data_IF_647916528358
#
_entry.id   IF_647916528358
#
_cell.length_a   1.000
_cell.length_b   1.000
_cell.length_c   1.000
_cell.angle_alpha   90.00
_cell.angle_beta   90.00
_cell.angle_gamma   90.00
#
_symmetry.space_group_name_H-M   'P 1'
#
loop_
_entity.id
_entity.type
_entity.pdbx_description
1 polymer ?
#
# COMPACT_ATOMS: atom_id res chain seq x y z
N UNK A 1 11.37 -99.38 -47.99
CA UNK A 1 12.73 -99.34 -47.24
C UNK A 1 13.43 -97.99 -48.43
N UNK A 2 14.22 -97.41 -47.52
CA UNK A 2 15.10 -96.19 -48.29
C UNK A 2 14.36 -94.88 -48.68
N UNK A 3 14.28 -93.81 -47.51
CA UNK A 3 14.03 -92.15 -47.48
C UNK A 3 15.24 -91.88 -48.18
N UNK A 4 14.57 -91.07 -49.40
CA UNK A 4 16.00 -89.90 -49.83
C UNK A 4 15.83 -88.70 -49.30
N UNK A 5 17.26 -88.56 -49.01
CA UNK A 5 17.05 -86.99 -47.94
C UNK A 5 17.39 -85.54 -49.04
N UNK A 6 16.31 -84.69 -49.01
CA UNK A 6 16.59 -83.40 -49.35
C UNK A 6 17.54 -82.20 -48.74
N UNK A 7 18.45 -81.73 -48.93
CA UNK A 7 19.49 -80.98 -48.73
C UNK A 7 18.84 -79.37 -48.31
N UNK A 8 18.90 -79.23 -46.75
CA UNK A 8 18.32 -77.56 -46.65
C UNK A 8 19.80 -76.96 -46.91
N UNK A 9 19.89 -75.27 -47.76
CA UNK A 9 21.15 -74.90 -47.22
C UNK A 9 21.46 -74.17 -45.99
N UNK A 10 22.50 -74.49 -45.57
CA UNK A 10 23.47 -74.46 -44.33
C UNK A 10 23.12 -72.16 -44.46
N UNK A 11 22.50 -71.57 -44.00
CA UNK A 11 21.98 -70.12 -43.67
C UNK A 11 23.51 -70.10 -42.55
N UNK A 12 24.49 -68.70 -42.70
CA UNK A 12 25.27 -68.62 -42.02
C UNK A 12 24.58 -67.75 -41.32
N UNK A 13 24.82 -67.62 -40.23
CA UNK A 13 24.77 -66.31 -38.90
C UNK A 13 25.37 -64.90 -39.40
N UNK A 14 24.82 -63.74 -40.19
CA UNK A 14 24.73 -62.38 -40.54
C UNK A 14 25.28 -62.13 -39.05
N UNK A 15 26.25 -61.46 -39.16
CA UNK A 15 27.05 -60.59 -38.31
C UNK A 15 26.76 -59.50 -38.50
N UNK A 16 25.31 -59.02 -37.04
CA UNK A 16 24.94 -58.29 -37.01
C UNK A 16 26.23 -57.25 -36.30
N UNK A 17 25.74 -56.30 -37.56
CA UNK A 17 26.62 -54.86 -37.84
C UNK A 17 26.07 -53.70 -36.72
N UNK A 18 27.08 -53.72 -35.32
CA UNK A 18 26.60 -52.90 -34.02
C UNK A 18 27.09 -51.40 -34.50
N UNK A 19 25.73 -50.52 -34.77
CA UNK A 19 25.23 -49.49 -34.70
C UNK A 19 25.39 -49.04 -33.29
N UNK A 20 26.18 -48.36 -32.97
CA UNK A 20 26.56 -47.62 -31.74
C UNK A 20 25.02 -46.44 -31.25
N UNK A 21 24.02 -46.42 -30.24
CA UNK A 21 23.56 -45.65 -30.32
C UNK A 21 23.87 -44.16 -30.20
N UNK A 22 22.67 -43.53 -30.93
CA UNK A 22 23.43 -42.08 -30.99
C UNK A 22 23.55 -41.25 -29.84
N UNK A 23 24.56 -40.52 -29.32
CA UNK A 23 24.74 -39.84 -28.19
C UNK A 23 23.84 -38.87 -27.73
N UNK A 24 23.32 -38.17 -26.50
CA UNK A 24 22.75 -37.41 -26.17
C UNK A 24 23.63 -36.30 -26.36
N UNK A 25 23.02 -34.48 -26.51
CA UNK A 25 23.56 -33.74 -27.11
C UNK A 25 24.11 -33.29 -25.58
N UNK A 26 23.76 -33.79 -24.63
CA UNK A 26 24.36 -33.48 -23.48
C UNK A 26 25.75 -34.66 -23.00
N UNK A 27 25.86 -35.08 -24.25
CA UNK A 27 27.07 -35.88 -23.67
C UNK A 27 28.43 -35.39 -25.07
N UNK A 28 27.54 -35.27 -25.76
CA UNK A 28 27.82 -34.57 -27.07
C UNK A 28 29.04 -33.64 -26.74
N UNK A 29 28.02 -32.02 -25.94
CA UNK A 29 28.87 -31.13 -25.36
C UNK A 29 29.91 -31.91 -24.01
N UNK A 30 29.71 -32.34 -23.49
CA UNK A 30 30.60 -33.10 -22.38
C UNK A 30 31.61 -33.44 -23.16
N UNK A 31 31.75 -34.25 -24.16
CA UNK A 31 32.98 -34.85 -25.25
C UNK A 31 33.66 -33.64 -25.97
N UNK A 32 32.53 -32.54 -26.48
CA UNK A 32 33.68 -31.44 -27.17
C UNK A 32 34.14 -30.67 -26.35
N UNK A 33 33.48 -30.17 -24.88
CA UNK A 33 33.92 -29.47 -23.39
C UNK A 33 35.55 -30.16 -23.17
N UNK A 34 35.51 -31.58 -22.82
CA UNK A 34 36.52 -32.18 -22.88
C UNK A 34 37.94 -32.13 -23.95
N UNK A 35 37.24 -32.35 -25.50
CA UNK A 35 38.56 -32.11 -26.82
C UNK A 35 38.88 -30.72 -26.48
N UNK A 36 37.84 -29.53 -26.02
CA UNK A 36 38.46 -28.09 -25.85
C UNK A 36 39.85 -27.80 -25.06
N UNK A 37 39.22 -28.71 -23.81
CA UNK A 37 40.16 -28.27 -22.57
C UNK A 37 41.35 -29.23 -22.54
N UNK A 38 41.14 -30.13 -23.04
CA UNK A 38 42.31 -31.05 -23.32
C UNK A 38 43.27 -30.79 -24.15
N UNK A 39 44.64 -30.19 -24.20
CA UNK A 39 45.20 -29.33 -25.78
C UNK A 39 46.52 -30.73 -25.43
N UNK A 40 46.20 -32.06 -26.51
CA UNK A 40 46.93 -32.94 -27.16
C UNK A 40 48.05 -32.48 -28.06
N UNK A 41 47.87 -31.29 -28.37
CA UNK A 41 49.11 -30.52 -29.18
C UNK A 41 50.18 -30.76 -28.64
N UNK A 42 50.34 -30.30 -27.47
CA UNK A 42 51.67 -30.11 -26.77
C UNK A 42 52.09 -31.54 -26.45
N UNK A 43 51.46 -32.48 -26.18
CA UNK A 43 51.76 -33.87 -25.82
C UNK A 43 52.47 -34.33 -27.08
N UNK A 44 51.74 -34.37 -27.86
CA UNK A 44 51.96 -34.68 -29.64
C UNK A 44 53.52 -33.97 -29.82
N UNK A 45 53.96 -32.61 -29.33
CA UNK A 45 54.83 -31.91 -29.71
C UNK A 45 55.99 -32.78 -28.63
N UNK A 46 56.17 -32.89 -28.09
CA UNK A 46 56.72 -34.05 -26.80
C UNK A 46 57.24 -34.87 -27.10
N UNK A 47 55.88 -35.71 -27.79
CA UNK A 47 55.96 -36.91 -28.52
C UNK A 47 57.00 -36.58 -29.31
N UNK A 48 57.17 -36.03 -30.51
CA UNK A 48 58.08 -36.11 -32.23
C UNK A 48 59.32 -35.61 -31.27
N UNK A 49 59.13 -34.72 -30.23
CA UNK A 49 60.90 -34.60 -30.07
C UNK A 49 61.48 -35.24 -29.58
N UNK A 50 60.97 -36.64 -28.95
CA UNK A 50 61.58 -37.63 -28.06
C UNK A 50 61.73 -38.81 -29.19
N UNK A 51 60.76 -39.31 -30.34
CA UNK A 51 61.19 -39.96 -31.43
C UNK A 51 62.48 -39.18 -32.23
N UNK A 52 62.24 -38.12 -32.45
CA UNK A 52 63.47 -37.22 -33.02
C UNK A 52 64.91 -37.64 -32.75
N UNK A 53 65.19 -37.19 -31.23
CA UNK A 53 66.06 -37.74 -30.41
C UNK A 53 66.29 -39.28 -30.52
N UNK A 54 65.32 -40.05 -30.46
CA UNK A 54 65.63 -41.74 -30.42
C UNK A 54 66.08 -42.19 -31.11
N UNK A 55 66.05 -41.46 -32.54
CA UNK A 55 66.22 -41.83 -33.64
C UNK A 55 67.61 -41.65 -34.44
N UNK A 56 68.33 -40.28 -33.71
CA UNK A 56 69.52 -39.96 -34.22
C UNK A 56 70.25 -40.12 -32.92
N UNK A 57 70.23 -41.05 -31.91
CA UNK A 57 70.88 -41.12 -30.43
C UNK A 57 70.82 -43.05 -30.69
N UNK A 58 70.23 -43.30 -31.23
CA UNK A 58 69.89 -44.97 -31.40
C UNK A 58 69.91 -45.64 -32.82
N UNK A 59 70.59 -45.02 -33.81
CA UNK A 59 70.38 -45.44 -35.09
C UNK A 59 69.67 -47.14 -35.34
N UNK A 60 68.91 -47.41 -35.94
CA UNK A 60 68.44 -48.47 -36.34
C UNK A 60 69.16 -49.04 -37.33
N UNK A 61 69.33 -51.07 -36.75
CA UNK A 61 70.29 -51.44 -37.58
C UNK A 61 69.88 -51.84 -39.02
N UNK A 62 68.38 -50.93 -39.80
CA UNK A 62 67.70 -51.09 -41.30
C UNK A 62 68.19 -50.01 -41.58
N UNK A 63 68.68 -50.28 -43.21
CA UNK A 63 68.91 -48.87 -44.01
C UNK A 63 68.66 -48.29 -43.96
N UNK A 64 69.20 -46.98 -44.37
CA UNK A 64 68.67 -45.43 -43.57
C UNK A 64 68.02 -44.68 -45.02
N UNK A 65 66.38 -43.99 -44.46
CA UNK A 65 66.54 -42.86 -45.21
C UNK A 65 67.25 -41.77 -44.85
N UNK A 66 67.15 -40.82 -45.66
CA UNK A 66 68.24 -39.83 -46.01
C UNK A 66 68.10 -38.76 -44.60
N UNK A 67 69.00 -38.73 -43.86
CA UNK A 67 69.15 -38.60 -42.29
C UNK A 67 69.08 -36.93 -42.24
N UNK A 68 68.35 -36.06 -41.10
CA UNK A 68 68.66 -35.14 -40.65
C UNK A 68 69.79 -34.89 -40.13
N UNK A 69 70.65 -33.95 -40.19
CA UNK A 69 71.97 -34.01 -40.03
C UNK A 69 71.79 -33.12 -38.88
N UNK A 70 71.48 -33.24 -37.28
CA UNK A 70 71.27 -32.49 -35.98
C UNK A 70 72.12 -32.87 -35.49
N UNK A 71 73.15 -32.50 -34.16
CA UNK A 71 73.64 -33.39 -33.43
C UNK A 71 72.49 -34.01 -32.80
N UNK A 72 73.06 -34.79 -31.84
CA UNK A 72 72.12 -35.81 -30.45
C UNK A 72 72.24 -34.82 -29.59
N UNK A 73 73.09 -33.45 -29.78
CA UNK A 73 73.24 -33.10 -28.37
C UNK A 73 72.12 -32.25 -28.80
N UNK A 74 71.89 -31.23 -29.89
CA UNK A 74 71.08 -30.00 -29.87
C UNK A 74 69.41 -31.06 -30.11
N UNK A 75 69.36 -32.82 -30.61
CA UNK A 75 68.23 -33.04 -30.79
C UNK A 75 67.91 -33.70 -28.87
N UNK A 76 68.47 -33.59 -28.21
CA UNK A 76 68.54 -34.22 -26.99
C UNK A 76 67.98 -32.80 -26.24
N UNK A 77 68.71 -31.30 -26.09
CA UNK A 77 68.28 -30.52 -25.75
C UNK A 77 66.73 -29.77 -26.21
N UNK A 78 66.10 -30.01 -27.48
CA UNK A 78 65.49 -29.78 -28.13
C UNK A 78 64.10 -30.29 -27.68
N UNK A 79 64.42 -31.92 -27.38
CA UNK A 79 63.40 -32.64 -26.23
C UNK A 79 63.16 -31.92 -24.81
N UNK A 80 64.33 -31.57 -24.36
CA UNK A 80 64.40 -31.20 -22.75
C UNK A 80 63.49 -29.62 -22.96
N UNK A 81 63.39 -29.03 -23.86
CA UNK A 81 62.89 -28.10 -23.79
C UNK A 81 61.72 -27.71 -23.52
N UNK A 82 60.92 -28.61 -24.68
CA UNK A 82 59.52 -29.46 -25.20
C UNK A 82 59.09 -29.37 -23.92
N UNK A 83 59.68 -30.69 -23.56
CA UNK A 83 59.08 -31.37 -22.13
C UNK A 83 59.02 -30.28 -20.64
N UNK A 84 60.03 -29.49 -20.48
CA UNK A 84 59.94 -28.71 -19.33
C UNK A 84 58.65 -27.44 -20.02
N UNK A 85 58.76 -27.27 -20.98
CA UNK A 85 57.71 -26.24 -21.96
C UNK A 85 55.99 -26.65 -21.07
N UNK A 86 56.05 -28.14 -21.76
CA UNK A 86 55.08 -28.81 -21.33
C UNK A 86 54.55 -28.68 -19.86
N UNK A 87 55.64 -29.17 -18.51
CA UNK A 87 55.41 -29.72 -17.94
C UNK A 87 55.26 -27.79 -16.80
N UNK A 88 55.43 -26.80 -17.75
CA UNK A 88 55.23 -25.51 -17.27
C UNK A 88 53.77 -25.48 -18.00
N UNK A 89 53.08 -25.89 -18.57
CA UNK A 89 51.89 -25.73 -19.17
C UNK A 89 51.04 -26.27 -18.11
N UNK A 90 50.97 -27.79 -17.94
CA UNK A 90 50.35 -28.44 -16.62
C UNK A 90 50.35 -28.00 -15.50
N UNK A 91 51.53 -27.29 -14.96
CA UNK A 91 51.20 -26.26 -13.27
C UNK A 91 50.20 -24.95 -13.71
N UNK A 92 50.46 -24.71 -14.90
CA UNK A 92 49.36 -23.47 -15.46
C UNK A 92 48.31 -23.66 -15.37
N UNK A 93 47.77 -24.97 -16.00
CA UNK A 93 46.45 -25.58 -16.00
C UNK A 93 45.51 -26.10 -15.20
N UNK A 94 46.56 -27.07 -13.93
CA UNK A 94 46.45 -26.77 -12.38
C UNK A 94 45.94 -25.77 -11.73
N UNK A 95 46.60 -24.41 -11.68
CA UNK A 95 46.68 -23.35 -10.99
C UNK A 95 45.42 -22.28 -11.43
N UNK A 96 44.93 -22.42 -12.34
CA UNK A 96 43.64 -22.27 -13.53
C UNK A 96 42.20 -22.92 -12.75
N UNK A 97 42.78 -24.79 -12.49
CA UNK A 97 41.49 -25.34 -12.22
C UNK A 97 41.20 -24.64 -11.22
N UNK A 98 42.90 -24.24 -10.42
CA UNK A 98 42.07 -24.06 -8.58
C UNK A 98 41.71 -22.88 -8.44
N UNK A 99 42.06 -21.72 -9.58
CA UNK A 99 41.46 -21.04 -9.68
C UNK A 99 39.99 -20.79 -9.68
N UNK A 100 39.34 -20.90 -10.77
CA UNK A 100 38.14 -21.21 -11.17
C UNK A 100 37.52 -22.51 -9.79
N UNK A 101 38.27 -23.08 -9.62
CA UNK A 101 37.46 -23.75 -8.14
C UNK A 101 37.18 -22.56 -6.63
N UNK A 102 37.71 -21.55 -6.71
CA UNK A 102 37.83 -20.73 -5.85
C UNK A 102 36.80 -19.48 -6.05
N UNK A 103 36.96 -19.44 -7.49
CA UNK A 103 35.53 -18.50 -7.85
C UNK A 103 34.32 -18.78 -8.05
N UNK A 104 34.61 -20.23 -8.69
CA UNK A 104 32.88 -20.61 -8.20
C UNK A 104 32.36 -20.85 -6.78
N UNK A 105 33.04 -20.76 -5.74
CA UNK A 105 32.65 -20.99 -4.57
C UNK A 105 31.97 -19.51 -4.28
N UNK A 106 33.21 -18.53 -4.35
CA UNK A 106 32.62 -17.13 -4.33
C UNK A 106 31.27 -16.64 -5.01
N UNK A 107 31.35 -17.47 -5.72
CA UNK A 107 29.87 -17.17 -6.59
C UNK A 107 28.46 -17.74 -5.94
N UNK A 108 28.72 -18.91 -5.67
CA UNK A 108 28.15 -19.52 -4.66
C UNK A 108 27.30 -18.73 -3.38
N UNK A 109 28.49 -18.62 -2.41
CA UNK A 109 28.30 -17.65 -1.63
C UNK A 109 27.70 -15.84 -2.07
N UNK A 110 27.40 -15.82 -3.15
CA UNK A 110 27.44 -14.30 -3.64
C UNK A 110 25.61 -14.77 -4.06
N UNK A 111 25.61 -15.76 -4.64
CA UNK A 111 24.21 -16.33 -4.92
C UNK A 111 23.36 -16.55 -3.96
N UNK A 112 23.69 -16.84 -2.72
CA UNK A 112 22.98 -17.23 -1.46
C UNK A 112 22.97 -16.48 -0.80
N UNK A 113 23.59 -15.29 -0.89
CA UNK A 113 23.73 -13.97 -0.33
C UNK A 113 22.66 -13.01 -0.81
N UNK A 114 22.40 -13.09 -2.00
CA UNK A 114 21.45 -12.62 -2.70
C UNK A 114 19.80 -13.11 -2.66
N UNK A 115 19.69 -14.56 -2.51
CA UNK A 115 18.72 -14.97 -2.35
C UNK A 115 18.18 -14.82 -0.89
N UNK A 116 19.03 -14.77 -0.13
CA UNK A 116 18.42 -14.12 1.51
C UNK A 116 18.24 -12.99 1.51
N UNK A 117 18.82 -12.16 0.73
CA UNK A 117 18.13 -10.39 0.52
C UNK A 117 16.98 -10.62 -0.47
N UNK A 118 16.47 -11.03 -1.22
CA UNK A 118 15.85 -11.20 -1.75
C UNK A 118 14.63 -11.76 -1.13
N UNK A 119 14.79 -12.74 -0.72
CA UNK A 119 13.85 -13.49 0.41
C UNK A 119 13.26 -12.23 1.22
N UNK A 120 14.22 -11.71 2.21
CA UNK A 120 13.92 -10.58 3.19
C UNK A 120 12.97 -10.02 2.60
N UNK A 121 13.58 -8.86 1.30
CA UNK A 121 12.59 -7.69 0.83
C UNK A 121 11.58 -8.30 0.42
N UNK A 122 10.98 -9.25 0.07
CA UNK A 122 9.59 -9.99 -0.31
C UNK A 122 9.08 -9.85 0.86
N UNK A 123 9.86 -10.61 2.39
CA UNK A 123 9.01 -10.40 3.50
C UNK A 123 7.97 -9.27 3.92
N UNK A 124 9.59 -7.88 4.09
CA UNK A 124 9.42 -6.67 4.11
C UNK A 124 8.38 -5.75 3.24
N UNK A 125 8.33 -6.53 2.53
CA UNK A 125 7.24 -5.90 0.87
C UNK A 125 5.84 -6.54 1.66
N UNK A 126 5.80 -7.97 1.77
CA UNK A 126 4.37 -8.14 2.72
C UNK A 126 3.76 -7.68 3.79
N UNK A 127 4.57 -7.48 4.58
CA UNK A 127 4.34 -6.64 5.89
C UNK A 127 3.91 -5.20 6.12
N UNK A 128 4.60 -4.16 4.56
CA UNK A 128 4.52 -2.86 4.46
C UNK A 128 2.90 -3.18 3.55
N UNK A 129 2.63 -4.45 3.08
CA UNK A 129 1.07 -4.18 2.62
C UNK A 129 0.01 -4.61 3.54
N UNK A 130 0.24 -5.29 4.55
CA UNK A 130 -0.57 -5.33 5.71
C UNK A 130 -0.97 -4.34 6.45
N UNK A 131 0.24 -3.66 6.60
CA UNK A 131 0.60 -2.39 7.20
C UNK A 131 -0.74 -1.53 7.02
N UNK A 132 -0.12 -1.33 5.20
CA UNK A 132 -1.18 -0.52 4.16
C UNK A 132 -2.40 -0.51 4.83
N UNK A 133 -2.99 -1.89 4.25
CA UNK A 133 -4.49 -2.61 4.38
C UNK A 133 -4.73 -1.74 6.06
N UNK A 134 -4.67 -2.45 7.29
CA UNK A 134 -4.92 -1.79 8.02
C UNK A 134 -4.66 -0.14 8.45
N UNK A 135 -3.87 0.75 7.89
CA UNK A 135 -3.87 1.95 7.87
C UNK A 135 -5.22 2.40 7.24
N UNK A 136 -4.87 1.89 6.07
CA UNK A 136 -6.52 2.17 5.23
C UNK A 136 -7.79 1.94 5.59
N UNK A 137 -7.96 0.85 6.28
CA UNK A 137 -8.91 0.48 7.17
C UNK A 137 -9.28 1.40 8.25
N UNK A 138 -8.30 1.49 9.31
CA UNK A 138 -8.64 2.84 10.00
C UNK A 138 -8.72 3.88 9.57
N UNK A 139 -8.44 4.74 8.44
CA UNK A 139 -8.58 5.84 7.88
C UNK A 139 -10.45 5.87 7.17
N UNK A 140 -10.53 4.54 7.15
CA UNK A 140 -12.41 4.19 6.77
C UNK A 140 -13.13 4.11 8.05
N UNK A 141 -12.78 3.61 9.15
CA UNK A 141 -13.54 4.06 10.20
C UNK A 141 -13.53 5.04 11.01
N UNK A 142 -12.48 5.59 10.70
CA UNK A 142 -12.32 7.38 11.08
C UNK A 142 -13.21 8.26 10.28
N UNK A 143 -13.31 8.14 8.92
CA UNK A 143 -13.73 8.93 8.12
C UNK A 143 -15.39 8.58 8.45
N UNK A 144 -15.83 7.17 8.68
CA UNK A 144 -17.38 7.03 9.63
C UNK A 144 -17.13 7.42 10.91
N UNK A 145 -16.41 7.16 11.87
CA UNK A 145 -16.81 8.30 13.15
C UNK A 145 -17.16 9.74 12.83
N UNK A 146 -15.99 10.29 11.99
CA UNK A 146 -16.11 11.60 11.51
C UNK A 146 -18.03 12.06 11.35
N UNK A 147 -18.05 11.37 9.98
CA UNK A 147 -19.34 11.21 9.56
C UNK A 147 -20.77 11.13 10.45
N UNK A 148 -20.53 10.16 11.70
CA UNK A 148 -21.55 10.37 13.01
C UNK A 148 -21.86 11.42 13.96
N UNK A 149 -19.86 11.94 13.91
CA UNK A 149 -19.99 12.84 14.69
C UNK A 149 -20.51 14.31 14.20
N UNK A 150 -20.21 14.63 13.02
CA UNK A 150 -21.12 15.99 12.13
C UNK A 150 -22.88 15.70 12.35
N UNK A 151 -23.48 14.35 12.38
CA UNK A 151 -24.32 14.18 12.35
C UNK A 151 -24.63 14.39 14.42
N UNK A 152 -24.35 14.14 15.41
CA UNK A 152 -24.60 14.10 16.68
C UNK A 152 -24.44 15.66 16.90
N UNK A 153 -23.19 16.84 16.42
CA UNK A 153 -22.96 17.69 16.35
C UNK A 153 -24.20 18.68 16.33
N UNK A 154 -25.14 18.39 14.79
CA UNK A 154 -26.83 18.70 14.13
C UNK A 154 -27.17 18.90 15.37
N UNK A 155 -27.16 18.10 16.43
CA UNK A 155 -28.14 17.74 17.29
C UNK A 155 -28.11 18.81 18.99
N UNK A 156 -29.17 19.00 19.04
CA UNK A 156 -28.75 19.75 20.90
C UNK A 156 -27.82 18.96 21.94
N UNK A 157 -27.16 20.08 22.74
CA UNK A 157 -26.54 19.60 23.61
C UNK A 157 -27.20 18.54 24.39
N UNK A 158 -26.67 17.62 25.03
CA UNK A 158 -27.78 16.62 25.92
C UNK A 158 -28.06 18.02 27.17
N UNK A 159 -26.90 18.90 27.31
CA UNK A 159 -27.28 19.24 28.50
C UNK A 159 -28.43 20.56 28.30
N UNK A 160 -28.64 21.01 27.22
CA UNK A 160 -29.38 21.97 26.33
C UNK A 160 -30.91 21.02 26.66
N UNK A 161 -30.92 20.12 26.40
CA UNK A 161 -32.19 18.93 26.22
C UNK A 161 -32.29 18.76 27.73
N UNK A 162 -31.82 18.60 28.95
CA UNK A 162 -31.95 18.07 29.93
C UNK A 162 -32.84 19.54 30.68
N UNK A 163 -31.81 20.70 30.31
CA UNK A 163 -32.58 21.97 30.95
C UNK A 163 -33.78 22.07 30.54
N UNK A 164 -33.82 22.22 29.08
CA UNK A 164 -35.22 22.20 28.42
C UNK A 164 -36.18 21.24 29.30
N UNK A 165 -36.13 19.99 29.47
CA UNK A 165 -37.00 18.71 30.01
C UNK A 165 -37.37 19.87 31.37
N UNK A 166 -36.23 20.27 32.06
CA UNK A 166 -36.62 20.66 33.84
C UNK A 166 -37.68 21.88 33.81
N UNK A 167 -37.19 23.19 33.00
CA UNK A 167 -37.82 24.00 32.41
C UNK A 167 -39.79 23.76 32.33
N UNK A 168 -39.36 22.74 31.25
CA UNK A 168 -41.42 21.93 30.80
C UNK A 168 -41.62 21.41 32.33
N UNK A 169 -41.31 20.56 33.37
CA UNK A 169 -41.88 20.01 34.45
C UNK A 169 -41.56 20.91 35.76
N UNK A 170 -41.01 21.82 35.84
CA UNK A 170 -41.61 23.08 36.48
C UNK A 170 -42.63 24.12 36.02
N UNK A 171 -42.46 23.91 34.25
CA UNK A 171 -44.24 24.83 33.85
C UNK A 171 -45.28 23.97 34.04
N UNK A 172 -45.47 22.55 33.51
CA UNK A 172 -46.05 21.93 34.32
C UNK A 172 -46.97 21.31 35.68
N UNK A 173 -45.75 21.78 36.39
CA UNK A 173 -45.78 21.77 37.96
C UNK A 173 -46.51 23.05 38.42
N UNK A 174 -45.85 24.42 38.03
CA UNK A 174 -46.72 25.97 38.29
C UNK A 174 -48.16 25.91 37.85
N UNK A 175 -48.59 25.23 36.17
CA UNK A 175 -49.83 25.14 35.75
C UNK A 175 -50.71 23.86 36.86
N UNK A 176 -50.45 22.81 37.37
CA UNK A 176 -51.33 22.10 38.43
C UNK A 176 -51.68 23.02 39.34
N UNK A 177 -50.64 23.45 39.92
CA UNK A 177 -50.95 23.89 41.48
C UNK A 177 -51.83 25.10 41.32
N UNK A 178 -51.50 26.73 39.88
CA UNK A 178 -52.52 27.07 39.55
C UNK A 178 -54.00 26.47 39.46
N UNK A 179 -54.63 25.41 38.79
CA UNK A 179 -55.49 24.62 38.70
C UNK A 179 -56.05 24.49 40.01
N UNK A 180 -55.13 23.83 40.94
CA UNK A 180 -55.75 23.55 42.15
C UNK A 180 -56.17 24.87 43.03
N UNK A 181 -55.43 26.19 42.80
CA UNK A 181 -55.74 27.00 43.72
C UNK A 181 -57.14 28.00 42.62
N UNK A 182 -56.90 27.73 41.86
CA UNK A 182 -58.97 28.24 40.92
C UNK A 182 -59.83 27.23 41.17
N UNK A 183 -59.60 25.94 41.10
CA UNK A 183 -60.77 25.02 42.13
C UNK A 183 -61.00 25.12 43.55
N UNK A 184 -60.02 25.61 44.14
CA UNK A 184 -60.41 26.02 45.64
C UNK A 184 -61.16 27.17 45.55
N UNK A 185 -60.41 28.35 44.65
CA UNK A 185 -61.16 29.82 44.87
C UNK A 185 -62.85 29.57 44.15
N UNK A 186 -62.99 28.55 42.92
CA UNK A 186 -63.95 28.22 42.44
C UNK A 186 -64.98 28.11 43.23
N UNK A 187 -64.35 26.49 44.39
CA UNK A 187 -65.97 26.28 45.55
C UNK A 187 -66.15 26.95 46.21
N UNK A 188 -65.35 27.89 46.94
CA UNK A 188 -65.07 28.80 47.82
C UNK A 188 -66.02 29.82 47.60
N UNK A 189 -66.36 30.41 45.94
CA UNK A 189 -67.09 31.78 45.46
C UNK A 189 -68.68 30.48 45.26
N UNK A 190 -68.46 29.46 44.66
CA UNK A 190 -69.74 28.62 44.71
C UNK A 190 -70.49 28.15 46.44
N UNK A 191 -69.31 28.04 47.35
CA UNK A 191 -70.08 28.13 48.70
C UNK A 191 -70.72 29.18 49.16
N UNK A 192 -70.10 30.48 48.72
CA UNK A 192 -70.73 31.51 49.45
C UNK A 192 -71.35 32.03 48.51
N UNK A 193 -71.84 31.99 47.47
CA UNK A 193 -73.40 31.68 46.70
C UNK A 193 -74.19 31.28 46.93
N UNK A 194 -74.20 29.89 47.36
CA UNK A 194 -75.02 29.13 48.01
C UNK A 194 -75.60 29.57 48.97
N UNK A 195 -74.96 30.17 50.25
CA UNK A 195 -75.46 31.00 51.36
C UNK A 195 -75.76 31.92 50.69
N UNK A 196 -75.52 32.67 50.39
CA UNK A 196 -76.64 34.31 49.70
C UNK A 196 -77.54 33.81 48.82
N UNK A 197 -77.52 33.07 48.39
CA UNK A 197 -78.56 32.29 47.67
C UNK A 197 -79.77 31.49 49.11
N UNK A 198 -78.95 30.55 49.67
CA UNK A 198 -79.94 30.60 51.12
C UNK A 198 -80.71 31.94 51.57
N UNK A 199 -79.66 32.56 52.25
CA UNK A 199 -80.10 34.06 52.57
C UNK A 199 -81.43 34.56 51.98
N UNK A 200 -81.27 35.02 50.50
CA UNK A 200 -82.64 35.14 49.84
C UNK A 200 -83.68 34.55 50.14
N UNK A 201 -83.57 33.24 50.21
CA UNK A 201 -84.52 32.11 50.17
C UNK A 201 -85.28 32.70 51.78
N UNK A 202 -84.78 32.83 52.42
CA UNK A 202 -85.20 32.97 53.39
C UNK A 202 -85.78 34.72 53.91
N UNK A 203 -85.10 35.40 52.91
CA UNK A 203 -85.90 36.94 53.20
C UNK A 203 -87.04 36.75 52.66
N UNK A 204 -87.24 36.00 51.25
CA UNK A 204 -88.28 35.89 50.28
C UNK A 204 -89.16 35.15 51.52
N UNK A 205 -89.01 34.03 52.18
CA UNK A 205 -90.02 33.57 53.00
C UNK A 205 -90.49 34.60 53.72
N UNK A 206 -89.77 34.81 54.62
CA UNK A 206 -89.85 36.85 55.69
C UNK A 206 -90.87 37.75 55.12
N UNK A 207 -90.29 38.05 53.84
CA UNK A 207 -90.73 39.50 53.28
C UNK A 207 -91.51 39.33 52.60
N UNK A 208 -92.26 37.74 52.14
CA UNK A 208 -93.68 37.43 52.02
C UNK A 208 -94.90 37.30 52.79
N UNK A 209 -94.49 37.68 54.04
CA UNK A 209 -95.15 37.84 55.35
C UNK A 209 -95.61 39.48 55.58
N UNK A 210 -94.81 40.40 54.98
CA UNK A 210 -95.03 42.22 55.22
C UNK A 210 -95.14 42.63 53.62
N UNK A 211 -95.62 42.34 52.45
CA UNK A 211 -96.22 42.28 51.09
C UNK A 211 -97.42 42.08 51.10
N UNK A 212 -98.35 41.96 51.75
CA UNK A 212 -99.65 41.53 51.51
C UNK A 212 -101.22 42.68 52.22
N UNK A 213 -100.31 44.05 52.32
CA UNK A 213 -100.93 44.98 52.56
C UNK A 213 -100.90 46.51 51.78
N UNK A 214 -101.34 46.35 50.68
CA UNK A 214 -100.98 48.37 50.51
C UNK A 214 -101.55 47.84 48.98
N UNK A 215 -102.47 48.04 48.25
CA UNK A 215 -103.33 48.72 46.96
C UNK A 215 -102.87 49.74 46.38
N UNK A 216 -102.66 49.65 44.94
CA UNK A 216 -102.82 50.63 43.98
C UNK A 216 -102.46 50.15 42.97
N UNK A 217 -103.13 50.10 41.80
CA UNK A 217 -102.37 49.82 40.67
C UNK A 217 -103.63 49.32 39.34
N UNK A 218 -103.40 51.09 38.69
CA UNK A 218 -103.88 51.57 37.20
C UNK A 218 -103.60 53.13 37.28
N UNK A 219 -102.92 53.65 35.71
CA UNK A 219 -103.44 52.96 35.05
C UNK A 219 -102.30 53.10 33.60
N UNK A 220 -102.49 52.62 32.61
CA UNK A 220 -101.33 52.55 31.62
C UNK A 220 -101.06 53.83 30.71
N UNK A 221 -100.11 54.34 29.70
CA UNK A 221 -100.25 54.06 28.40
C UNK A 221 -99.44 53.25 27.53
N UNK A 222 -99.55 52.06 26.77
CA UNK A 222 -100.20 52.64 24.93
C UNK A 222 -98.49 52.92 24.53
N UNK A 223 -97.98 51.55 23.39
CA UNK A 223 -97.79 51.89 21.88
C UNK A 223 -96.75 52.70 21.44
N UNK A 224 -95.26 52.78 21.40
CA UNK A 224 -95.30 52.25 19.60
C UNK A 224 -93.84 51.72 19.42
N UNK A 225 -93.76 51.28 18.19
CA UNK A 225 -92.20 50.48 17.86
C UNK A 225 -91.54 51.58 17.17
N UNK A 226 -90.08 51.21 17.34
CA UNK A 226 -89.34 51.88 16.54
C UNK A 226 -88.07 51.84 17.11
N UNK A 227 -86.70 51.63 16.57
CA UNK A 227 -85.98 51.48 15.24
C UNK A 227 -84.62 50.77 15.34
N UNK A 228 -84.88 50.05 14.16
CA UNK A 228 -83.19 49.33 14.15
C UNK A 228 -82.25 50.82 13.91
N UNK A 229 -81.16 50.49 14.55
CA UNK A 229 -80.44 51.55 14.23
C UNK A 229 -78.43 50.83 14.52
N UNK A 230 -78.84 49.74 13.37
CA UNK A 230 -77.17 49.68 12.99
C UNK A 230 -76.77 51.14 12.81
N UNK A 231 -75.56 51.58 13.61
CA UNK A 231 -74.72 52.52 12.40
C UNK A 231 -73.45 52.45 13.65
N UNK A 232 -71.78 52.67 12.88
CA UNK A 232 -70.71 53.32 13.04
C UNK A 232 -70.12 53.19 14.37
N UNK A 233 -69.03 52.48 14.79
CA UNK A 233 -67.94 52.63 13.76
C UNK A 233 -66.40 52.91 15.25
N UNK A 234 -64.99 52.60 14.83
CA UNK A 234 -64.17 53.23 13.67
C UNK A 234 -62.81 52.11 14.66
N UNK A 235 -62.38 52.51 13.61
CA UNK A 235 -60.40 51.78 13.76
C UNK A 235 -60.57 50.65 14.16
N UNK A 236 -59.82 49.85 13.03
CA UNK A 236 -58.73 49.73 12.39
C UNK A 236 -58.15 49.62 11.37
N UNK A 237 -57.16 50.95 11.46
CA UNK A 237 -56.58 51.50 10.39
C UNK A 237 -54.91 51.01 10.51
N UNK A 238 -54.76 50.32 9.22
CA UNK A 238 -53.31 50.90 9.27
C UNK A 238 -52.48 49.56 9.56
N UNK A 239 -51.64 48.28 8.93
CA UNK A 239 -50.86 48.55 7.54
C UNK A 239 -50.43 47.19 7.41
N UNK A 240 -49.64 46.93 6.30
CA UNK A 240 -49.36 47.66 4.83
C UNK A 240 -49.13 46.59 3.43
N UNK A 241 -49.52 46.59 2.54
CA UNK A 241 -49.39 45.96 1.22
C UNK A 241 -47.67 46.10 1.41
N UNK A 242 -47.27 45.08 0.17
CA UNK A 242 -46.85 45.44 -1.16
C UNK A 242 -45.95 44.55 -1.54
N UNK A 243 -46.55 43.82 -2.53
CA UNK A 243 -46.61 43.50 -4.11
C UNK A 243 -45.31 42.67 -4.23
N UNK A 244 -44.91 41.16 -5.18
CA UNK A 244 -45.87 41.64 -6.14
C UNK A 244 -44.47 40.73 -7.32
N UNK A 245 -45.13 40.18 -8.24
CA UNK A 245 -44.66 39.95 -9.45
C UNK A 245 -44.48 38.75 -9.38
N UNK A 246 -45.39 37.37 -9.84
CA UNK A 246 -45.71 37.25 -11.30
C UNK A 246 -45.18 37.28 -12.35
N UNK A 247 -44.55 35.66 -13.09
CA UNK A 247 -45.40 35.40 -14.13
C UNK A 247 -44.76 33.67 -14.59
N UNK A 248 -45.12 33.08 -14.69
CA UNK A 248 -46.16 32.27 -15.68
C UNK A 248 -45.07 31.58 -16.52
N UNK A 249 -44.80 30.16 -16.89
CA UNK A 249 -45.88 29.49 -17.93
C UNK A 249 -46.01 28.23 -17.53
N UNK A 250 -47.59 27.75 -17.79
CA UNK A 250 -48.24 27.29 -18.26
C UNK A 250 -47.84 25.52 -19.06
N UNK A 251 -48.69 24.82 -18.45
CA UNK A 251 -49.43 23.88 -19.77
C UNK A 251 -49.01 22.28 -20.01
N UNK A 252 -49.08 21.13 -19.26
CA UNK A 252 -49.77 19.93 -19.59
C UNK A 252 -49.51 19.17 -20.70
N UNK A 253 -49.94 17.17 -20.11
CA UNK A 253 -50.23 16.70 -21.07
C UNK A 253 -49.44 15.35 -20.70
N UNK A 254 -49.52 14.58 -20.16
CA UNK A 254 -50.66 13.30 -20.82
C UNK A 254 -50.65 12.05 -21.83
N UNK A 255 -49.58 11.31 -21.69
CA UNK A 255 -50.63 10.05 -21.51
C UNK A 255 -49.58 8.21 -21.28
N UNK A 256 -49.49 7.34 -20.46
CA UNK A 256 -49.73 5.98 -20.22
C UNK A 256 -49.29 5.21 -21.93
N UNK A 257 -48.80 4.43 -21.63
CA UNK A 257 -49.23 2.89 -21.08
C UNK A 257 -48.00 1.58 -21.19
N UNK A 258 -48.04 1.15 -19.50
CA UNK A 258 -48.33 -0.40 -19.54
C UNK A 258 -47.19 -1.31 -19.78
N UNK A 259 -46.18 -1.40 -18.96
CA UNK A 259 -46.69 -3.02 -17.56
C UNK A 259 -46.05 -4.12 -18.10
N UNK A 260 -45.14 -4.49 -17.61
CA UNK A 260 -44.72 -6.04 -17.31
C UNK A 260 -43.39 -6.33 -16.38
N UNK A 261 -43.65 -6.97 -15.15
CA UNK A 261 -43.02 -7.89 -14.19
C UNK A 261 -41.80 -8.53 -15.23
N UNK A 262 -40.64 -8.75 -14.46
CA UNK A 262 -40.24 -9.64 -13.52
C UNK A 262 -38.45 -10.04 -13.20
N UNK A 263 -38.27 -9.85 -11.99
CA UNK A 263 -37.40 -10.51 -11.37
C UNK A 263 -35.63 -10.75 -12.16
N UNK A 264 -35.10 -10.04 -11.02
CA UNK A 264 -33.58 -10.67 -10.70
C UNK A 264 -32.20 -10.80 -11.10
N UNK A 265 -31.32 -10.43 -10.24
CA UNK A 265 -29.76 -11.47 -10.78
C UNK A 265 -29.02 -10.26 -11.07
N UNK A 266 -28.14 -9.67 -10.05
CA UNK A 266 -26.34 -9.80 -10.18
C UNK A 266 -25.58 -8.97 -11.14
N UNK A 267 -24.78 -8.33 -10.76
CA UNK A 267 -22.99 -8.26 -11.52
C UNK A 267 -23.20 -7.24 -13.07
N UNK A 268 -22.89 -5.98 -12.27
CA UNK A 268 -21.58 -5.39 -12.43
C UNK A 268 -21.06 -4.75 -13.91
N UNK A 269 -20.76 -3.23 -13.85
CA UNK A 269 -20.14 -2.70 -14.48
C UNK A 269 -19.83 -1.52 -14.04
N UNK A 270 -18.70 -0.75 -14.10
CA UNK A 270 -18.12 0.47 -15.07
C UNK A 270 -16.77 0.58 -14.62
N UNK A 271 -15.88 0.94 -15.05
CA UNK A 271 -14.63 1.52 -14.79
C UNK A 271 -14.69 2.77 -15.16
N UNK A 272 -14.47 3.66 -14.20
CA UNK A 272 -14.24 5.24 -14.78
C UNK A 272 -12.60 5.21 -14.23
N UNK A 273 -12.02 5.35 -15.74
CA UNK A 273 -10.76 6.12 -15.32
C UNK A 273 -10.72 7.62 -15.17
N UNK A 274 -9.78 7.82 -13.73
CA UNK A 274 -9.32 9.07 -13.12
C UNK A 274 -8.00 9.16 -13.49
N UNK A 275 -7.98 9.42 -15.23
CA UNK A 275 -6.46 10.34 -15.82
C UNK A 275 -7.24 11.73 -16.64
N UNK A 276 -7.33 12.94 -16.16
CA UNK A 276 -6.80 13.34 -15.94
C UNK A 276 -7.64 14.82 -14.85
N UNK A 277 -6.64 14.80 -13.94
CA UNK A 277 -6.48 15.81 -12.97
C UNK A 277 -5.21 16.98 -13.47
N UNK A 278 -5.72 17.98 -14.21
CA UNK A 278 -4.85 19.36 -14.25
C UNK A 278 -4.49 20.02 -13.02
N UNK A 279 -3.07 19.52 -12.56
CA UNK A 279 -2.79 20.23 -11.15
C UNK A 279 -2.38 21.34 -12.14
N UNK A 280 -2.24 22.43 -11.15
CA UNK A 280 -2.14 24.17 -11.65
C UNK A 280 -0.47 24.18 -11.72
N UNK A 281 -0.17 24.22 -12.74
CA UNK A 281 1.75 24.44 -13.27
C UNK A 281 1.66 25.96 -12.25
N UNK A 282 1.44 26.23 -11.40
CA UNK A 282 2.09 27.59 -10.82
C UNK A 282 2.26 27.12 -9.23
N UNK A 283 2.33 26.05 -8.84
CA UNK A 283 2.33 25.71 -7.48
C UNK A 283 3.29 25.58 -7.09
N UNK A 284 4.10 26.71 -6.10
CA UNK A 284 5.98 26.19 -6.00
C UNK A 284 5.75 25.51 -5.15
N UNK A 285 6.22 24.03 -5.11
CA UNK A 285 7.30 23.28 -4.56
C UNK A 285 7.31 23.90 -3.04
N UNK A 286 6.71 23.28 -2.05
CA UNK A 286 7.42 23.61 -0.57
C UNK A 286 8.72 23.00 -0.29
N UNK A 287 9.56 23.70 0.27
CA UNK A 287 10.29 23.39 0.64
C UNK A 287 10.79 23.13 2.22
N UNK A 288 10.76 22.37 3.32
CA UNK A 288 11.03 22.58 5.01
C UNK A 288 12.49 23.06 4.68
N UNK A 289 12.54 24.48 5.26
CA UNK A 289 13.62 25.13 5.76
C UNK A 289 13.86 24.19 7.42
N UNK A 290 14.32 23.34 7.69
CA UNK A 290 15.02 23.12 9.10
C UNK A 290 15.91 24.19 9.54
N UNK A 291 15.60 24.74 10.49
CA UNK A 291 16.17 25.98 11.24
C UNK A 291 15.63 26.25 12.34
N UNK A 292 15.98 25.54 13.77
CA UNK A 292 15.69 25.82 15.34
C UNK A 292 16.77 25.76 15.64
N UNK A 293 17.38 26.51 15.79
CA UNK A 293 18.30 26.11 16.87
C UNK A 293 17.68 26.91 18.27
N UNK A 294 17.95 26.24 19.32
CA UNK A 294 17.70 26.73 20.78
C UNK A 294 19.06 26.58 21.29
N UNK A 295 19.28 28.03 22.29
CA UNK A 295 20.42 28.43 22.99
C UNK A 295 20.15 27.25 24.33
N UNK A 296 20.84 27.14 25.31
CA UNK A 296 21.08 26.57 27.14
C UNK A 296 20.77 26.85 27.51
N UNK A 297 21.56 26.39 29.09
CA UNK A 297 21.52 27.19 30.71
C UNK A 297 21.62 25.72 30.64
N UNK A 298 22.96 25.68 31.64
CA UNK A 298 23.24 24.47 32.33
C UNK A 298 22.94 24.32 34.11
N UNK A 299 22.91 23.88 35.14
CA UNK A 299 23.59 24.09 36.54
C UNK A 299 24.74 22.72 36.72
N UNK A 300 25.37 23.03 38.03
CA UNK A 300 27.03 22.36 38.11
C UNK A 300 26.71 21.48 39.01
N UNK A 301 27.69 20.82 39.38
CA UNK A 301 28.79 20.47 40.50
C UNK A 301 28.26 19.90 42.15
N UNK A 302 28.17 18.73 41.90
CA UNK A 302 29.02 18.50 43.47
C UNK A 302 29.58 17.18 43.68
N UNK A 303 30.63 17.04 44.61
CA UNK A 303 31.74 15.97 44.99
C UNK A 303 31.40 14.53 45.45
N UNK A 304 32.19 14.02 45.20
CA UNK A 304 32.14 13.31 46.18
C UNK A 304 33.54 12.41 45.68
N UNK A 305 35.16 12.12 46.67
CA UNK A 305 36.44 11.70 46.25
C UNK A 305 36.78 10.60 47.28
N UNK A 306 37.21 9.63 46.39
CA UNK A 306 38.27 8.58 47.39
C UNK A 306 38.56 7.66 47.69
N UNK A 307 38.51 6.45 48.74
CA UNK A 307 40.13 5.43 47.27
C UNK A 307 39.76 3.98 47.59
N UNK A 308 40.96 3.39 46.50
CA UNK A 308 41.85 2.18 47.14
C UNK A 308 41.04 0.70 46.88
N UNK A 309 41.62 -0.05 45.81
CA UNK A 309 42.65 -0.28 46.06
C UNK A 309 43.16 -1.17 45.14
N UNK A 310 44.29 -1.75 44.35
CA UNK A 310 45.42 -2.63 42.95
C UNK A 310 45.47 -4.04 43.19
N UNK A 311 45.45 -4.44 42.03
CA UNK A 311 46.01 -5.89 41.26
C UNK A 311 46.00 -5.93 39.67
N UNK A 312 47.15 -5.59 39.37
CA UNK A 312 48.59 -6.21 38.79
C UNK A 312 48.19 -6.99 37.75
N UNK A 313 48.53 -7.23 36.72
CA UNK A 313 49.68 -7.29 35.71
C UNK A 313 48.62 -7.92 34.16
N UNK A 314 49.22 -7.37 33.56
CA UNK A 314 49.10 -7.70 31.71
C UNK A 314 48.33 -6.67 30.65
N UNK A 315 49.70 -5.96 30.21
CA UNK A 315 51.11 -6.13 29.83
C UNK A 315 50.42 -7.04 28.47
N UNK A 316 50.51 -5.69 27.42
CA UNK A 316 51.11 -6.36 25.94
C UNK A 316 50.89 -4.81 25.28
N UNK A 317 51.72 -4.05 25.25
CA UNK A 317 52.27 -2.88 24.61
C UNK A 317 52.48 -3.07 23.01
N UNK A 318 51.92 -2.81 22.01
CA UNK A 318 52.65 -2.52 20.59
C UNK A 318 51.96 -1.68 19.73
N UNK A 319 52.77 -0.79 19.75
CA UNK A 319 52.27 -0.02 18.17
C UNK A 319 51.90 1.40 18.02
N UNK A 320 52.95 2.08 18.72
CA UNK A 320 52.32 3.55 18.20
C UNK A 320 53.49 3.62 16.79
N UNK A 321 52.88 4.11 15.71
CA UNK A 321 53.02 4.52 14.65
C UNK A 321 52.78 5.85 14.76
N UNK A 322 52.57 7.27 14.63
CA UNK A 322 53.01 8.23 14.38
C UNK A 322 53.79 8.48 13.89
N UNK A 323 53.56 9.41 12.33
CA UNK A 323 54.31 10.37 11.40
C UNK A 323 53.58 10.90 10.97
N UNK A 324 53.85 12.81 11.16
CA UNK A 324 53.12 13.75 10.61
C UNK A 324 53.11 14.05 9.27
N UNK A 325 53.10 15.95 8.97
CA UNK A 325 52.73 15.75 7.46
C UNK A 325 53.69 16.27 6.59
N UNK A 326 53.61 16.43 5.18
CA UNK A 326 55.00 17.07 4.27
C UNK A 326 52.98 17.87 3.13
N UNK A 327 53.82 19.33 3.15
CA UNK A 327 53.36 20.02 2.48
C UNK A 327 54.23 19.65 1.09
N UNK A 328 53.47 19.89 0.09
CA UNK A 328 53.94 20.72 -1.53
C UNK A 328 52.96 21.14 -2.25
N UNK A 329 53.29 22.34 -2.55
CA UNK A 329 52.16 23.68 -3.46
C UNK A 329 52.59 22.80 -4.84
N UNK A 330 51.64 23.01 -5.87
CA UNK A 330 51.65 22.42 -6.98
C UNK A 330 50.40 22.96 -7.47
N UNK A 331 50.04 24.27 -8.12
CA UNK A 331 49.36 24.84 -9.22
C UNK A 331 48.92 23.90 -10.20
N UNK A 332 47.36 23.68 -10.86
CA UNK A 332 47.10 23.69 -12.04
C UNK A 332 46.03 23.54 -12.33
N UNK A 333 45.11 24.56 -13.23
CA UNK A 333 43.68 24.57 -13.51
C UNK A 333 43.14 23.42 -14.39
N UNK A 334 41.78 23.46 -14.37
CA UNK A 334 41.13 22.94 -15.41
C UNK A 334 41.28 22.09 -16.71
N UNK A 335 40.37 21.37 -16.33
CA UNK A 335 39.61 20.28 -17.39
C UNK A 335 38.44 19.39 -16.76
N UNK A 336 37.46 20.01 -16.66
CA UNK A 336 36.17 20.09 -17.64
C UNK A 336 36.11 18.60 -18.79
N UNK A 337 35.61 17.99 -18.94
CA UNK A 337 34.89 16.76 -19.37
C UNK A 337 34.31 15.57 -18.84
N UNK A 338 32.62 15.83 -18.02
CA UNK A 338 31.97 15.36 -19.10
C UNK A 338 31.80 14.03 -18.28
N UNK A 339 30.75 14.07 -17.78
CA UNK A 339 29.58 12.96 -17.64
C UNK A 339 28.73 12.82 -18.55
N UNK A 340 29.10 11.73 -19.22
CA UNK A 340 27.53 12.04 -20.13
C UNK A 340 26.87 10.43 -19.67
N UNK A 341 26.50 10.39 -19.54
CA UNK A 341 24.61 8.86 -19.08
C UNK A 341 24.40 8.19 -20.08
N UNK A 342 24.25 7.23 -19.64
CA UNK A 342 23.32 6.73 -20.70
C UNK A 342 22.03 6.71 -21.12
N UNK A 343 22.38 6.95 -22.67
CA UNK A 343 20.72 6.72 -23.59
C UNK A 343 20.27 5.24 -23.50
N UNK A 344 19.10 5.50 -23.39
CA UNK A 344 18.54 3.87 -23.09
C UNK A 344 17.99 4.21 -25.06
N UNK A 345 18.00 3.49 -25.70
CA UNK A 345 17.43 3.29 -26.86
C UNK A 345 16.11 2.46 -26.79
N UNK A 346 15.00 3.29 -27.19
CA UNK A 346 13.69 3.54 -27.25
C UNK A 346 13.42 1.20 -27.72
N UNK A 347 12.71 0.89 -27.62
CA UNK A 347 11.45 -0.38 -27.94
C UNK A 347 10.60 0.20 -28.93
N UNK A 348 10.99 -0.10 -30.09
CA UNK A 348 10.04 -0.25 -31.36
C UNK A 348 10.67 -1.26 -32.33
N UNK A 349 9.81 -2.12 -32.53
CA UNK A 349 9.45 -2.73 -33.85
C UNK A 349 8.31 -4.53 -33.48
N UNK A 350 7.50 -3.78 -34.22
CA UNK A 350 6.68 -4.61 -34.65
C UNK A 350 6.71 -5.63 -35.71
N UNK A 351 5.65 -6.46 -35.75
CA UNK A 351 5.71 -7.29 -36.74
C UNK A 351 6.62 -9.23 -36.96
N UNK A 352 6.19 -9.79 -36.68
CA UNK A 352 5.65 -10.95 -37.60
C UNK A 352 5.20 -12.23 -37.35
N UNK A 353 4.14 -12.35 -37.17
CA UNK A 353 3.84 -13.77 -36.55
C UNK A 353 2.39 -14.51 -38.14
N UNK A 354 3.17 -15.38 -39.16
CA UNK A 354 1.99 -15.86 -39.69
C UNK A 354 1.26 -16.84 -39.69
N UNK A 355 -0.24 -17.21 -40.49
CA UNK A 355 -0.71 -17.96 -39.80
C UNK A 355 -0.38 -19.48 -40.01
N UNK A 356 -1.19 -20.03 -39.21
CA UNK A 356 -1.36 -21.60 -38.86
C UNK A 356 -1.76 -22.16 -39.64
N UNK A 357 -1.72 -23.15 -40.80
CA UNK A 357 -2.45 -24.38 -41.75
C UNK A 357 -2.76 -25.55 -41.31
#
# INVERSE_FOLDING_TARGET
MASAAEAVPAQTPAEKEYVPPPLSVQQEDAIIHTRITNDEKALRRVTRKFHNYASVAYPSLIPPTPSNTTSVDDARDAFLLELAAFQLSLKKSLMVCEAEARQVEEYQRERERIVNERSRLRDQIEELKATLEQAQLERKQKIEYDVVAEKINTLPSRTELEQSIQALENDMAAIRAEHENQNRVLHAQKAALDTVIHDINVLRLMGKDAAEESTAATPAPETQPGEDVDMDGTASVRTREESGELREDAISRSTSTAAKLAEDTHESDEDIPLSKALLNPTARLFVPKSRTNTPGVPPSRSTSTIPSKPTVEDDIEMGEIGEEPKDARGRRKNRLEELEEGEASDESSELSEPPDD
#
